data_IF_070367890886
#
_entry.id   IF_070367890886
#
_cell.length_a   1.000
_cell.length_b   1.000
_cell.length_c   1.000
_cell.angle_alpha   90.00
_cell.angle_beta   90.00
_cell.angle_gamma   90.00
#
_symmetry.space_group_name_H-M   'P 1'
#
loop_
_entity.id
_entity.type
_entity.pdbx_description
1 polymer ?
#
# COMPACT_ATOMS: atom_id res chain seq x y z
N UNK A 1 -19.12 21.31 13.98
CA UNK A 1 -18.10 20.92 13.67
C UNK A 1 -17.53 21.36 12.07
N UNK A 2 -16.77 22.23 12.15
CA UNK A 2 -16.12 23.06 10.96
C UNK A 2 -15.00 22.40 10.34
N UNK A 3 -14.30 21.61 11.03
CA UNK A 3 -12.96 21.52 10.22
C UNK A 3 -13.15 19.32 10.38
N UNK A 4 -12.47 19.13 9.53
CA UNK A 4 -12.11 17.51 9.46
C UNK A 4 -10.55 17.48 9.63
N UNK A 5 -10.22 16.50 10.74
CA UNK A 5 -9.19 15.57 10.18
C UNK A 5 -8.60 14.60 9.86
N UNK A 6 -7.85 14.47 8.73
CA UNK A 6 -7.39 13.93 7.47
C UNK A 6 -6.80 12.93 7.08
N UNK A 7 -6.18 11.45 7.55
CA UNK A 7 -5.49 11.15 7.06
C UNK A 7 -5.09 10.70 5.37
N UNK A 8 -3.82 11.07 5.17
CA UNK A 8 -3.87 11.00 3.39
C UNK A 8 -2.71 9.87 3.21
N UNK A 9 -2.63 8.54 2.22
CA UNK A 9 -2.45 7.53 1.98
C UNK A 9 -1.57 6.59 2.68
N UNK A 10 -2.35 5.56 3.58
CA UNK A 10 -1.89 4.74 4.30
C UNK A 10 -0.95 3.50 3.94
N UNK A 11 -0.61 3.99 2.49
CA UNK A 11 -0.14 2.75 1.65
C UNK A 11 2.30 3.19 2.00
N UNK A 12 1.93 3.82 1.74
CA UNK A 12 3.64 4.26 2.21
C UNK A 12 3.79 3.91 3.63
N UNK A 13 3.77 3.33 4.70
CA UNK A 13 4.81 3.12 5.69
C UNK A 13 4.99 4.46 6.60
N UNK A 14 4.71 5.65 6.13
CA UNK A 14 4.45 7.05 7.20
C UNK A 14 3.09 6.94 7.28
N UNK A 15 2.23 6.46 8.39
CA UNK A 15 0.95 7.09 9.01
C UNK A 15 1.29 8.03 9.49
N UNK A 16 1.99 9.04 9.24
CA UNK A 16 2.30 10.06 10.74
C UNK A 16 1.86 11.49 10.50
N UNK A 17 1.17 12.20 9.24
CA UNK A 17 0.53 13.28 8.96
C UNK A 17 -1.19 13.58 9.11
N UNK A 18 -1.88 13.64 10.02
CA UNK A 18 -3.36 13.88 9.82
C UNK A 18 -3.16 15.66 9.48
N UNK A 19 -4.32 16.35 8.06
CA UNK A 19 -3.98 17.57 7.57
C UNK A 19 -5.36 17.58 8.35
N UNK A 20 -5.77 18.81 8.40
CA UNK A 20 -7.05 19.06 8.93
C UNK A 20 -7.60 20.19 7.36
N UNK A 21 -8.92 19.64 7.34
CA UNK A 21 -9.81 20.41 5.71
C UNK A 21 -11.35 20.87 6.67
N UNK A 22 -11.38 21.70 5.95
CA UNK A 22 -12.88 22.87 6.08
C UNK A 22 -14.01 21.46 5.82
N UNK A 23 -14.98 21.37 6.14
CA UNK A 23 -16.35 21.05 6.01
C UNK A 23 -17.14 21.80 4.75
N UNK A 24 -17.08 21.53 4.13
CA UNK A 24 -18.23 22.31 3.18
C UNK A 24 -20.01 22.17 3.47
N UNK A 25 -20.16 23.27 3.48
CA UNK A 25 -21.99 23.21 3.60
C UNK A 25 -22.91 21.99 3.03
N UNK A 26 -22.15 21.58 2.23
CA UNK A 26 -23.09 20.44 1.08
C UNK A 26 -22.50 19.07 1.76
N UNK A 27 -21.72 19.28 2.50
CA UNK A 27 -21.38 17.82 3.08
C UNK A 27 -21.77 17.78 4.82
N UNK A 28 -21.95 19.01 5.30
CA UNK A 28 -22.33 19.02 6.64
C UNK A 28 -23.43 18.20 7.20
N UNK A 29 -22.93 17.35 8.35
CA UNK A 29 -23.73 16.28 8.97
C UNK A 29 -24.11 15.13 8.15
N UNK A 30 -22.76 14.98 7.15
CA UNK A 30 -23.00 13.80 6.46
C UNK A 30 -21.38 13.17 6.23
N UNK A 31 -20.30 13.17 7.14
CA UNK A 31 -19.05 13.06 7.33
C UNK A 31 -19.36 12.37 8.83
N UNK A 32 -18.30 11.61 9.01
CA UNK A 32 -18.69 10.23 10.24
C UNK A 32 -17.27 10.15 10.47
N UNK A 33 -16.22 9.86 11.06
CA UNK A 33 -14.94 9.26 11.60
C UNK A 33 -14.95 7.63 11.31
N UNK A 34 -13.75 7.91 10.10
CA UNK A 34 -13.01 6.60 9.39
C UNK A 34 -13.88 6.52 8.02
N UNK A 35 -14.68 7.49 7.02
CA UNK A 35 -15.24 7.36 6.24
C UNK A 35 -13.72 7.98 5.15
N UNK A 36 -13.81 7.34 4.08
CA UNK A 36 -12.71 7.67 3.10
C UNK A 36 -13.58 8.97 2.51
N UNK A 37 -12.65 9.95 1.63
CA UNK A 37 -12.72 11.05 1.31
C UNK A 37 -12.12 11.50 0.55
N UNK A 38 -12.44 12.42 -0.49
CA UNK A 38 -11.76 12.99 -1.66
C UNK A 38 -11.16 14.00 -0.99
N UNK A 39 -10.10 14.46 -1.11
CA UNK A 39 -9.67 16.20 -0.57
C UNK A 39 -8.66 16.56 -2.12
N UNK A 40 -8.10 17.49 -1.98
CA UNK A 40 -7.39 18.28 -3.00
C UNK A 40 -5.56 18.30 -1.82
N UNK A 41 -4.59 17.81 -2.36
CA UNK A 41 -3.55 17.53 -1.76
C UNK A 41 -2.40 18.40 -2.35
N UNK A 42 -1.22 19.15 -1.70
CA UNK A 42 -0.06 19.31 -1.93
C UNK A 42 -0.31 20.87 -2.81
N UNK A 43 0.60 21.28 -3.44
CA UNK A 43 0.28 22.72 -4.41
C UNK A 43 0.00 22.61 -5.55
N UNK A 44 -0.52 21.34 -6.00
CA UNK A 44 -1.10 21.00 -7.47
C UNK A 44 -2.12 21.04 -7.07
N UNK A 45 -3.13 21.16 -5.95
CA UNK A 45 -4.84 20.70 -5.73
C UNK A 45 -4.79 19.44 -6.15
N UNK A 46 -4.11 17.99 -6.21
CA UNK A 46 -4.25 16.90 -6.73
C UNK A 46 -5.44 15.93 -5.92
N UNK A 47 -6.72 15.76 -6.43
CA UNK A 47 -7.51 15.06 -5.97
C UNK A 47 -6.71 13.42 -5.31
N UNK A 48 -6.85 13.23 -3.96
CA UNK A 48 -6.47 12.03 -3.59
C UNK A 48 -7.54 11.80 -2.05
N UNK A 49 -7.38 10.35 -2.24
CA UNK A 49 -8.18 9.86 -0.97
C UNK A 49 -7.19 9.93 -0.02
N UNK A 50 -8.62 10.00 0.86
CA UNK A 50 -7.97 10.15 2.66
C UNK A 50 -9.03 9.54 3.48
N UNK A 51 -8.56 9.38 4.88
CA UNK A 51 -9.83 8.87 5.81
C UNK A 51 -9.96 9.86 6.95
N UNK A 52 -10.83 10.22 7.35
CA UNK A 52 -11.71 11.33 8.74
C UNK A 52 -11.40 9.96 9.52
N UNK A 53 -10.19 11.12 10.68
CA UNK A 53 -9.53 10.82 12.00
C UNK A 53 -10.51 10.98 12.80
N UNK A 54 -11.14 12.51 13.08
CA UNK A 54 -11.24 13.30 14.06
C UNK A 54 -12.32 14.59 13.30
N UNK A 55 -13.22 15.60 14.36
CA UNK A 55 -13.70 16.79 14.04
C UNK A 55 -12.87 17.38 15.00
N UNK A 56 -13.13 18.81 14.43
CA UNK A 56 -12.47 19.66 14.93
C UNK A 56 -13.41 21.03 14.87
N UNK A 57 -13.31 21.75 16.47
CA UNK A 57 -14.39 23.33 16.13
C UNK A 57 -13.23 24.53 15.87
N UNK A 58 -11.44 24.02 16.01
CA UNK A 58 -11.14 25.32 15.88
C UNK A 58 -10.09 24.84 14.78
N UNK A 59 -9.35 25.79 14.16
CA UNK A 59 -8.22 25.43 13.04
C UNK A 59 -6.69 25.64 13.93
N UNK A 60 -6.10 24.04 13.34
CA UNK A 60 -5.24 24.04 13.43
C UNK A 60 -3.78 24.78 12.85
N UNK A 61 -4.07 25.30 11.50
CA UNK A 61 -3.47 25.69 10.45
C UNK A 61 -4.23 27.33 10.28
N UNK A 62 -3.54 28.29 9.59
CA UNK A 62 -4.26 29.65 8.83
C UNK A 62 -5.35 29.12 8.33
N UNK A 63 -6.49 29.85 8.22
CA UNK A 63 -7.81 29.26 7.41
C UNK A 63 -7.49 29.37 5.90
N UNK A 64 -6.07 29.82 6.07
CA UNK A 64 -6.34 30.50 4.16
C UNK A 64 -5.44 29.19 3.81
N UNK A 65 -4.83 28.56 4.35
CA UNK A 65 -4.04 27.51 3.99
C UNK A 65 -4.53 25.94 4.13
N UNK A 66 -6.05 26.29 4.62
CA UNK A 66 -7.29 25.01 5.16
C UNK A 66 -8.19 24.50 3.70
N UNK A 67 -7.84 23.54 3.15
CA UNK A 67 -8.75 23.18 1.97
C UNK A 67 -10.32 22.63 2.30
N UNK A 68 -10.81 22.66 1.59
CA UNK A 68 -12.20 22.20 1.71
C UNK A 68 -12.18 20.78 1.30
N UNK A 69 -12.75 19.90 1.83
CA UNK A 69 -13.26 18.17 1.39
C UNK A 69 -13.91 18.44 0.00
N UNK A 70 -13.63 18.00 -0.53
CA UNK A 70 -14.28 18.17 -2.24
C UNK A 70 -15.17 16.56 -2.73
N UNK A 71 -15.23 15.49 -1.14
CA UNK A 71 -16.39 14.39 -1.72
C UNK A 71 -16.29 13.55 -0.50
N UNK A 72 -17.36 12.14 -0.88
CA UNK A 72 -17.28 11.39 0.14
C UNK A 72 -17.03 10.45 -0.84
N UNK A 73 -15.89 9.27 -0.54
CA UNK A 73 -16.08 8.24 -1.61
C UNK A 73 -16.91 7.16 -1.42
N UNK A 74 -17.79 6.84 -2.44
CA UNK A 74 -18.99 5.84 -2.07
C UNK A 74 -18.45 4.66 -2.46
N UNK A 75 -18.69 3.06 -1.98
CA UNK A 75 -18.47 2.06 -2.10
C UNK A 75 -16.64 1.84 -1.19
N UNK A 76 -16.17 2.34 -0.05
CA UNK A 76 -15.00 2.03 0.23
C UNK A 76 -14.92 1.18 0.95
N UNK A 77 -13.98 0.59 1.07
CA UNK A 77 -13.80 -0.94 1.77
C UNK A 77 -14.25 -0.92 3.46
N UNK A 78 -15.26 -1.32 3.61
CA UNK A 78 -15.85 -1.51 5.07
C UNK A 78 -15.24 -1.18 6.33
N UNK A 79 -14.06 -2.97 6.04
CA UNK A 79 -13.12 -3.00 7.30
C UNK A 79 -11.97 -1.88 7.17
N UNK A 80 -11.28 -1.41 6.21
CA UNK A 80 -10.39 -0.02 6.55
C UNK A 80 -11.18 1.14 7.29
N UNK A 81 -12.33 1.48 6.54
CA UNK A 81 -13.10 2.06 7.58
C UNK A 81 -13.31 1.96 8.99
N UNK A 82 -13.47 0.78 9.35
CA UNK A 82 -13.64 0.68 10.74
C UNK A 82 -11.97 0.24 11.44
N UNK A 83 -11.78 0.11 10.81
CA UNK A 83 -9.83 -0.11 12.08
C UNK A 83 -10.02 1.44 12.25
N UNK A 84 -9.60 2.29 10.74
CA UNK A 84 -9.36 3.87 10.99
C UNK A 84 -10.33 4.43 12.52
N UNK A 85 -11.51 4.05 12.28
CA UNK A 85 -12.60 4.56 13.13
C UNK A 85 -12.24 3.78 14.62
N UNK A 86 -11.62 2.68 14.73
CA UNK A 86 -10.94 1.76 16.06
C UNK A 86 -9.75 2.88 16.00
N UNK A 87 -8.96 2.73 15.43
CA UNK A 87 -7.88 3.65 16.13
C UNK A 87 -8.15 5.17 16.30
N UNK A 88 -8.74 6.05 15.72
CA UNK A 88 -9.38 7.26 16.55
C UNK A 88 -10.20 7.22 17.75
N UNK A 89 -10.57 5.75 18.19
CA UNK A 89 -11.08 5.95 19.21
C UNK A 89 -9.73 5.53 20.39
N UNK A 90 -9.39 4.66 20.06
CA UNK A 90 -8.00 3.78 20.39
C UNK A 90 -6.78 5.21 21.01
N UNK A 91 -6.85 6.28 19.89
CA UNK A 91 -6.27 7.16 20.44
C UNK A 91 -7.01 8.34 21.78
N UNK A 92 -8.28 8.05 21.79
CA UNK A 92 -9.13 8.78 22.57
C UNK A 92 -9.38 8.07 23.48
N UNK A 93 -9.27 7.19 23.95
CA UNK A 93 -9.51 6.28 25.09
C UNK A 93 -8.00 5.90 25.83
N UNK A 94 -7.15 5.30 25.07
CA UNK A 94 -5.90 5.14 25.55
C UNK A 94 -4.45 5.69 26.11
N UNK A 95 -5.11 7.53 25.51
CA UNK A 95 -4.05 8.22 25.19
C UNK A 95 -2.87 7.56 24.33
N UNK A 96 -3.04 6.79 23.45
CA UNK A 96 -1.88 6.66 22.17
C UNK A 96 -1.75 7.68 21.17
N UNK A 97 -0.59 7.67 20.50
CA UNK A 97 -0.98 8.65 19.48
C UNK A 97 -1.33 7.61 18.41
N UNK A 98 -2.29 9.02 17.22
CA UNK A 98 -2.71 8.60 16.09
C UNK A 98 -2.21 7.28 15.16
N UNK A 99 -0.67 7.83 15.05
CA UNK A 99 0.18 6.46 14.18
C UNK A 99 0.13 5.10 15.02
N UNK A 100 0.25 5.21 16.56
CA UNK A 100 0.77 4.28 17.14
C UNK A 100 -0.47 3.70 17.23
N UNK A 101 -1.97 4.11 17.18
CA UNK A 101 -3.48 2.77 17.19
C UNK A 101 -3.46 2.93 15.95
N UNK A 102 -3.56 3.57 14.75
CA UNK A 102 -3.05 2.62 12.94
C UNK A 102 -2.11 1.77 13.03
N UNK A 103 -1.11 1.76 13.48
CA UNK A 103 -0.13 0.77 13.30
C UNK A 103 -0.55 -0.79 13.65
N UNK A 104 -1.46 -0.34 15.01
CA UNK A 104 -2.08 -1.71 15.65
C UNK A 104 -3.22 -2.38 14.73
N UNK A 105 -4.50 -1.26 13.93
CA UNK A 105 -5.20 -2.26 13.45
C UNK A 105 -5.02 -2.19 11.94
N UNK A 106 -4.15 -1.21 11.78
CA UNK A 106 -4.15 -1.59 9.98
C UNK A 106 -3.00 -2.87 10.10
N UNK A 107 -3.57 -3.65 8.93
CA UNK A 107 -2.27 -4.67 8.38
C UNK A 107 -1.35 -4.01 7.77
N UNK A 108 -0.15 -3.16 8.35
CA UNK A 108 1.00 -2.95 7.78
C UNK A 108 1.00 -3.60 6.45
N UNK A 109 1.39 -3.49 5.20
CA UNK A 109 2.00 -4.38 3.82
C UNK A 109 3.63 -4.31 5.10
N UNK A 110 3.62 -5.35 5.77
CA UNK A 110 5.30 -5.93 5.25
C UNK A 110 5.68 -6.35 3.97
N UNK A 111 6.56 -5.24 3.50
CA UNK A 111 7.38 -5.93 2.23
C UNK A 111 7.48 -7.65 2.32
N UNK A 112 6.71 -8.55 2.47
CA UNK A 112 6.88 -9.87 2.70
C UNK A 112 7.60 -10.36 1.20
N UNK A 113 9.21 -10.24 0.87
CA UNK A 113 9.52 -10.81 0.23
C UNK A 113 8.43 -11.82 -0.37
N UNK A 114 8.19 -11.44 -1.60
CA UNK A 114 7.74 -12.85 -2.37
C UNK A 114 8.64 -14.01 -2.83
N UNK A 115 8.15 -14.88 -1.99
CA UNK A 115 9.22 -15.92 -2.51
C UNK A 115 8.76 -16.41 -3.64
N UNK A 116 9.50 -16.14 -4.35
CA UNK A 116 9.36 -16.54 -5.81
C UNK A 116 10.00 -17.67 -6.05
N UNK A 117 9.18 -18.79 -6.50
CA UNK A 117 9.88 -19.79 -6.33
C UNK A 117 10.34 -20.11 -7.75
N UNK A 118 11.63 -20.22 -8.08
CA UNK A 118 11.86 -20.54 -9.61
C UNK A 118 12.38 -21.37 -10.45
N UNK A 119 11.92 -22.31 -10.75
CA UNK A 119 12.21 -23.79 -11.58
C UNK A 119 12.84 -23.27 -12.59
N UNK A 120 13.86 -24.25 -13.28
CA UNK A 120 14.81 -24.18 -14.55
C UNK A 120 13.87 -25.46 -14.83
N UNK A 121 12.97 -25.47 -16.20
CA UNK A 121 13.08 -26.99 -16.74
C UNK A 121 13.42 -26.96 -18.13
N UNK A 122 13.82 -28.33 -18.56
CA UNK A 122 14.06 -28.29 -20.28
C UNK A 122 13.23 -28.48 -21.04
N UNK A 123 13.12 -27.54 -21.61
CA UNK A 123 12.00 -27.87 -22.81
C UNK A 123 12.39 -28.27 -24.36
N UNK A 124 13.71 -29.02 -24.33
CA UNK A 124 14.49 -29.26 -25.20
C UNK A 124 13.69 -31.12 -25.17
N UNK A 125 13.66 -31.74 -26.36
CA UNK A 125 14.12 -32.95 -26.67
C UNK A 125 15.18 -33.56 -26.01
N UNK A 126 15.43 -34.70 -25.97
CA UNK A 126 16.65 -35.06 -24.91
C UNK A 126 17.62 -35.17 -26.14
N UNK A 127 17.56 -35.85 -27.20
CA UNK A 127 18.72 -36.16 -28.62
C UNK A 127 19.01 -34.08 -28.99
N UNK A 128 18.39 -33.33 -28.92
CA UNK A 128 18.99 -31.71 -29.15
C UNK A 128 19.40 -31.43 -28.32
N UNK A 129 18.94 -31.78 -26.63
CA UNK A 129 20.05 -31.07 -25.29
C UNK A 129 21.35 -31.55 -25.35
N UNK A 130 21.53 -33.07 -26.31
CA UNK A 130 23.04 -33.76 -26.26
C UNK A 130 23.75 -32.82 -27.46
N UNK A 131 22.94 -33.06 -28.46
CA UNK A 131 23.85 -32.23 -29.35
C UNK A 131 24.31 -30.83 -28.91
N UNK A 132 23.21 -29.85 -28.26
CA UNK A 132 23.82 -28.43 -27.55
C UNK A 132 24.55 -28.70 -26.25
N UNK A 133 24.61 -29.79 -26.13
CA UNK A 133 25.65 -30.11 -24.35
C UNK A 133 27.02 -30.48 -25.44
N UNK A 134 27.27 -31.36 -26.31
CA UNK A 134 28.17 -32.05 -26.89
C UNK A 134 29.02 -30.36 -27.75
N UNK A 135 28.20 -29.44 -28.37
CA UNK A 135 28.52 -27.87 -28.69
C UNK A 135 28.97 -27.20 -27.86
N UNK A 136 28.21 -27.32 -26.32
CA UNK A 136 28.84 -26.65 -25.29
C UNK A 136 30.38 -27.12 -24.89
N UNK A 137 30.45 -28.12 -24.66
CA UNK A 137 31.89 -28.68 -24.32
C UNK A 137 33.09 -28.12 -25.42
N UNK A 138 32.66 -28.44 -26.70
CA UNK A 138 33.71 -27.86 -27.60
C UNK A 138 33.86 -26.64 -27.55
N UNK A 139 33.35 -25.84 -27.54
CA UNK A 139 33.23 -24.34 -27.02
C UNK A 139 33.88 -24.14 -25.82
N UNK A 140 33.38 -25.17 -25.07
CA UNK A 140 34.64 -25.26 -23.59
C UNK A 140 33.78 -23.93 -22.93
N UNK A 141 32.12 -23.93 -22.95
CA UNK A 141 31.45 -22.73 -22.12
C UNK A 141 31.38 -23.97 -20.98
N UNK A 142 32.63 -24.59 -19.92
CA UNK A 142 32.23 -24.60 -18.75
C UNK A 142 30.67 -24.76 -18.13
N UNK A 143 30.70 -23.58 -17.57
CA UNK A 143 29.45 -23.12 -17.03
C UNK A 143 27.91 -23.88 -17.39
N UNK A 144 27.84 -23.43 -18.61
CA UNK A 144 26.56 -23.66 -19.48
C UNK A 144 26.47 -25.56 -19.61
N UNK A 145 27.75 -25.88 -20.00
CA UNK A 145 27.85 -27.54 -20.09
C UNK A 145 27.32 -28.01 -19.04
N UNK A 146 27.69 -27.61 -17.73
CA UNK A 146 27.78 -28.27 -16.43
C UNK A 146 25.76 -28.09 -15.89
N UNK A 147 24.78 -26.49 -16.43
CA UNK A 147 23.88 -26.61 -15.69
C UNK A 147 23.17 -27.34 -16.81
N UNK A 148 23.53 -26.97 -18.26
CA UNK A 148 22.55 -28.29 -18.99
C UNK A 148 22.48 -29.64 -18.91
N UNK A 149 23.50 -30.39 -18.51
CA UNK A 149 24.03 -31.72 -17.75
C UNK A 149 22.95 -31.97 -16.90
N UNK A 150 23.28 -31.19 -15.55
CA UNK A 150 22.19 -31.24 -15.01
C UNK A 150 20.69 -30.92 -15.30
N UNK A 151 20.26 -30.75 -16.00
CA UNK A 151 19.15 -30.03 -16.26
C UNK A 151 18.74 -31.46 -17.22
N UNK A 152 19.67 -31.87 -17.84
CA UNK A 152 19.43 -33.51 -19.03
C UNK A 152 18.79 -34.45 -18.00
N UNK A 153 19.91 -34.55 -16.61
CA UNK A 153 19.85 -35.69 -15.75
C UNK A 153 18.53 -35.56 -14.89
N UNK A 154 18.22 -34.18 -14.53
CA UNK A 154 16.95 -34.31 -13.06
C UNK A 154 15.98 -33.48 -13.97
N UNK A 155 16.20 -32.86 -15.16
CA UNK A 155 14.65 -32.46 -15.85
C UNK A 155 14.13 -31.21 -15.16
N UNK A 156 14.32 -30.62 -13.73
CA UNK A 156 14.01 -29.92 -12.84
C UNK A 156 15.10 -29.18 -12.01
N UNK A 157 15.41 -27.86 -12.12
CA UNK A 157 16.14 -27.61 -10.99
C UNK A 157 15.71 -26.40 -9.92
N UNK A 158 16.42 -26.74 -8.64
CA UNK A 158 15.66 -25.23 -8.39
C UNK A 158 16.82 -24.01 -8.28
#
# INVERSE_FOLDING_TARGET
MKFVNVIVDISGGKLDKVFQYKVPESLEGRLLTGMQVTIPFGMGNRPVKGYIVGFSDTADYPLEKIKEVTGIVTGSVQAESQLIALAAWMRKTCGSTMNQALKTVLPVKQKTRQVVDRQAVLMLDAEEGKKLLDEYVRKNYRAKARFLSALLEHKMLD
#
